data_IF_818875723661
#
_entry.id   IF_818875723661
#
_cell.length_a   1.000
_cell.length_b   1.000
_cell.length_c   1.000
_cell.angle_alpha   90.00
_cell.angle_beta   90.00
_cell.angle_gamma   90.00
#
_symmetry.space_group_name_H-M   'P 1'
#
loop_
_entity.id
_entity.type
_entity.pdbx_description
1 polymer ?
#
# COMPACT_ATOMS: atom_id res chain seq x y z
N UNK A 1 -3.41 -6.87 11.76
CA UNK A 1 -4.47 -5.53 12.18
C UNK A 1 -6.17 -5.55 12.00
N UNK A 2 -6.67 -4.96 12.49
CA UNK A 2 -8.45 -4.72 12.03
C UNK A 2 -8.88 -3.50 12.07
N UNK A 3 -9.35 -3.12 11.14
CA UNK A 3 -10.16 -1.42 11.06
C UNK A 3 -11.70 -1.82 10.92
N UNK A 4 -12.34 -1.14 11.61
CA UNK A 4 -14.04 -1.37 11.37
C UNK A 4 -13.95 0.15 10.24
N UNK A 5 -14.90 -0.35 8.91
CA UNK A 5 -15.57 0.90 8.00
C UNK A 5 -17.05 0.75 8.28
N UNK A 6 -17.65 1.71 7.70
CA UNK A 6 -19.33 1.87 7.39
C UNK A 6 -19.14 2.61 6.09
N UNK A 7 -19.85 1.50 5.15
CA UNK A 7 -19.58 1.88 3.63
C UNK A 7 -20.48 3.16 3.45
N UNK A 8 -19.65 4.00 3.07
CA UNK A 8 -19.89 5.21 1.81
C UNK A 8 -18.67 6.23 1.36
N UNK A 9 -18.44 6.56 0.22
CA UNK A 9 -19.54 6.92 -1.27
C UNK A 9 -19.13 6.23 -2.34
N UNK A 10 -18.07 5.33 -2.52
CA UNK A 10 -17.55 5.23 -4.01
C UNK A 10 -18.37 4.15 -4.32
N UNK A 11 -19.47 4.18 -5.51
CA UNK A 11 -20.54 2.80 -5.70
C UNK A 11 -20.63 2.70 -6.87
N UNK A 12 -21.13 1.49 -7.33
CA UNK A 12 -21.07 1.04 -8.48
C UNK A 12 -22.35 1.73 -9.09
N UNK A 13 -23.19 1.01 -10.77
CA UNK A 13 -24.20 1.13 -11.02
C UNK A 13 -25.11 0.20 -10.37
N UNK A 14 -24.36 -0.78 -10.19
CA UNK A 14 -25.34 -1.99 -9.39
C UNK A 14 -25.78 -1.38 -7.62
N UNK A 15 -25.29 -0.33 -7.38
CA UNK A 15 -25.80 0.76 -5.50
C UNK A 15 -25.13 -0.36 -4.75
N UNK A 16 -23.49 -1.01 -4.99
CA UNK A 16 -22.60 -1.82 -3.93
C UNK A 16 -21.50 -1.43 -4.05
N UNK A 17 -20.69 -1.77 -3.07
CA UNK A 17 -19.24 -0.94 -3.25
C UNK A 17 -18.16 -0.93 -4.33
N UNK A 18 -17.99 0.32 -4.83
CA UNK A 18 -17.24 -0.27 -6.43
C UNK A 18 -15.91 -1.42 -5.95
N UNK A 19 -15.91 -2.06 -6.94
CA UNK A 19 -14.14 -2.87 -7.24
C UNK A 19 -12.99 -2.10 -6.99
N UNK A 20 -13.28 -1.22 -7.76
CA UNK A 20 -11.84 -0.22 -7.26
C UNK A 20 -11.87 0.40 -6.09
N UNK A 21 -12.95 0.87 -5.47
CA UNK A 21 -12.61 1.26 -3.72
C UNK A 21 -12.16 -0.17 -3.16
N UNK A 22 -13.18 -1.34 -3.33
CA UNK A 22 -12.60 -2.57 -2.32
C UNK A 22 -10.95 -2.89 -2.93
N UNK A 23 -10.34 -2.16 -4.00
CA UNK A 23 -8.34 -2.44 -4.18
C UNK A 23 -7.47 -1.42 -3.69
N UNK A 24 -8.22 -0.38 -3.28
CA UNK A 24 -7.94 1.11 -2.92
C UNK A 24 -7.99 0.36 -0.83
N UNK A 25 -8.99 -0.22 -0.47
CA UNK A 25 -8.95 -0.37 0.78
C UNK A 25 -7.54 -1.72 1.02
N UNK A 26 -7.93 -2.50 0.26
CA UNK A 26 -6.50 -3.61 0.17
C UNK A 26 -5.48 -3.05 0.28
N UNK A 27 -5.17 -1.95 -0.30
CA UNK A 27 -3.71 -1.41 -0.87
C UNK A 27 -3.65 -0.93 0.66
N UNK A 28 -4.32 0.05 1.11
CA UNK A 28 -4.06 0.92 2.38
C UNK A 28 -4.18 -0.01 4.00
N UNK A 29 -4.95 -0.97 3.59
CA UNK A 29 -4.74 -1.98 4.93
C UNK A 29 -3.55 -3.08 4.84
N UNK A 30 -3.33 -3.63 3.34
CA UNK A 30 -2.53 -3.97 3.38
C UNK A 30 -1.11 -3.86 3.45
N UNK A 31 -1.16 -2.08 3.10
CA UNK A 31 0.19 -1.26 3.44
C UNK A 31 0.19 -1.30 5.21
N UNK A 32 -0.89 -1.12 5.73
CA UNK A 32 -0.64 -1.10 6.79
C UNK A 32 -0.30 -1.82 7.97
N UNK A 33 -0.92 -3.23 7.62
CA UNK A 33 -0.31 -4.17 8.40
C UNK A 33 1.02 -4.55 9.00
N UNK A 34 2.27 -4.08 7.31
CA UNK A 34 3.44 -4.10 8.02
C UNK A 34 3.73 -3.47 8.91
N UNK A 35 3.33 -2.08 9.01
CA UNK A 35 4.14 -1.32 10.27
C UNK A 35 3.72 -1.95 11.48
N UNK A 36 2.82 -2.13 11.45
CA UNK A 36 2.61 -3.78 13.10
C UNK A 36 3.20 -4.59 13.26
N UNK A 37 4.44 -4.63 11.82
CA UNK A 37 5.20 -6.03 12.16
C UNK A 37 6.78 -5.49 12.57
N UNK A 38 6.79 -4.07 12.66
CA UNK A 38 8.49 -3.28 12.62
C UNK A 38 8.49 -3.32 11.92
N UNK A 39 8.27 -3.92 10.50
CA UNK A 39 8.65 -2.99 8.77
C UNK A 39 8.64 -1.05 8.79
N UNK A 40 9.44 -0.70 8.35
CA UNK A 40 9.17 0.69 8.00
C UNK A 40 9.44 0.43 6.17
N UNK A 41 8.01 0.71 5.87
CA UNK A 41 7.93 0.37 4.45
C UNK A 41 7.75 1.79 3.61
N UNK A 42 8.57 2.18 2.54
CA UNK A 42 8.25 3.11 1.63
C UNK A 42 7.97 2.70 0.26
N UNK A 43 8.45 1.16 -0.03
CA UNK A 43 8.04 0.70 -1.31
C UNK A 43 6.59 0.92 -1.66
N UNK A 44 6.07 0.67 -2.94
CA UNK A 44 5.03 0.33 -4.28
C UNK A 44 4.31 -1.01 -3.96
N UNK A 45 2.86 -1.18 -4.05
CA UNK A 45 2.45 -2.61 -4.16
C UNK A 45 3.06 -2.83 -5.14
N UNK A 46 3.69 -4.79 -5.49
CA UNK A 46 3.94 -5.49 -6.64
C UNK A 46 2.55 -6.14 -6.95
N UNK A 47 1.66 -6.48 -6.60
CA UNK A 47 0.97 -7.65 -6.90
C UNK A 47 -0.52 -7.41 -5.83
N UNK A 48 -1.40 -7.33 -6.06
CA UNK A 48 -2.84 -7.73 -5.44
C UNK A 48 -4.12 -8.63 -6.52
N UNK A 49 -4.03 -9.76 -6.04
CA UNK A 49 -5.17 -10.97 -6.39
C UNK A 49 -6.31 -10.41 -4.85
N UNK A 50 -7.63 -10.00 -5.91
CA UNK A 50 -8.57 -9.75 -5.04
C UNK A 50 -9.34 -11.09 -5.94
N UNK A 51 -10.43 -11.82 -4.92
CA UNK A 51 -11.66 -12.49 -5.55
C UNK A 51 -12.95 -11.84 -5.04
N UNK A 52 -13.38 -11.35 -5.47
CA UNK A 52 -14.75 -10.31 -5.18
C UNK A 52 -16.42 -11.66 -4.33
N UNK A 53 -16.56 -11.67 -3.50
CA UNK A 53 -17.47 -12.57 -3.07
C UNK A 53 -18.68 -12.71 -3.02
N UNK A 54 -19.02 -11.51 -2.22
CA UNK A 54 -19.98 -10.93 -2.36
C UNK A 54 -20.31 -9.39 -2.38
N UNK A 55 -21.27 -8.88 -2.75
CA UNK A 55 -21.89 -7.37 -2.80
C UNK A 55 -21.97 -6.81 -0.97
N UNK A 56 -21.25 -5.12 -0.86
CA UNK A 56 -21.42 -4.57 0.51
C UNK A 56 -22.54 -3.10 -0.17
N UNK A 57 -24.06 -3.53 0.12
CA UNK A 57 -24.50 -2.30 -0.13
C UNK A 57 -24.54 -1.07 0.75
N UNK A 58 -25.23 -0.13 0.65
CA UNK A 58 -24.97 1.02 1.30
C UNK A 58 -25.06 0.68 3.25
N UNK A 59 -24.90 1.29 3.73
CA UNK A 59 -24.99 1.42 5.33
C UNK A 59 -24.79 -0.03 6.25
N UNK A 60 -24.57 -1.16 5.12
CA UNK A 60 -23.55 -2.23 5.55
C UNK A 60 -22.29 -1.61 6.73
N UNK A 61 -22.20 -1.98 7.91
CA UNK A 61 -20.70 -2.31 8.64
C UNK A 61 -19.72 -3.55 8.03
N UNK A 62 -18.45 -2.88 7.47
CA UNK A 62 -17.42 -3.70 6.88
C UNK A 62 -16.05 -3.81 8.18
N UNK A 63 -16.08 -4.94 8.55
CA UNK A 63 -15.06 -5.39 8.88
C UNK A 63 -13.61 -6.04 8.26
N UNK A 64 -12.81 -5.01 8.08
CA UNK A 64 -11.72 -5.21 7.18
C UNK A 64 -10.38 -6.11 8.07
N UNK A 65 -10.02 -7.21 7.99
CA UNK A 65 -8.46 -7.89 8.82
C UNK A 65 -7.36 -7.76 7.74
N UNK A 66 -6.08 -7.51 7.94
CA UNK A 66 -5.36 -8.03 7.21
C UNK A 66 -4.37 -8.48 8.24
N UNK A 67 -3.51 -9.53 7.99
CA UNK A 67 -2.25 -10.28 8.59
C UNK A 67 -1.33 -10.22 7.47
N UNK A 68 -0.26 -9.98 8.32
CA UNK A 68 0.94 -10.53 7.85
C UNK A 68 1.13 -12.29 7.32
N UNK A 69 1.81 -12.36 6.22
CA UNK A 69 1.93 -13.70 6.13
C UNK A 69 3.31 -13.83 6.01
N UNK A 70 4.25 -13.22 5.65
CA UNK A 70 5.24 -12.60 5.13
C UNK A 70 6.10 -11.45 5.53
N UNK A 71 7.58 -11.02 6.35
CA UNK A 71 7.84 -9.53 6.47
C UNK A 71 9.58 -10.14 6.09
N UNK A 72 9.76 -10.31 4.68
CA UNK A 72 11.56 -10.51 4.61
C UNK A 72 11.85 -8.93 4.13
N UNK A 73 13.51 -8.92 4.22
CA UNK A 73 14.50 -8.04 3.60
C UNK A 73 13.80 -7.05 2.66
N UNK A 74 13.17 -7.60 1.13
CA UNK A 74 12.87 -6.96 0.53
C UNK A 74 11.41 -6.71 0.18
N UNK A 75 10.65 -7.96 0.39
CA UNK A 75 9.38 -7.90 -0.08
C UNK A 75 8.17 -8.66 0.93
N UNK A 76 7.30 -7.83 1.32
CA UNK A 76 6.06 -8.53 2.48
C UNK A 76 4.66 -9.36 1.32
N UNK A 77 4.03 -10.09 2.40
CA UNK A 77 3.23 -10.65 1.93
C UNK A 77 2.06 -10.73 3.11
N UNK A 78 0.78 -10.26 2.44
CA UNK A 78 -0.36 -10.11 3.51
C UNK A 78 -1.37 -10.60 2.69
N UNK A 79 -2.55 -11.10 3.68
CA UNK A 79 -3.59 -11.43 3.48
C UNK A 79 -4.48 -10.27 3.88
N UNK A 80 -5.63 -9.92 3.00
CA UNK A 80 -6.64 -8.56 3.53
C UNK A 80 -8.23 -9.60 3.40
N UNK A 81 -8.71 -9.55 4.10
CA UNK A 81 -10.22 -9.96 4.01
C UNK A 81 -11.47 -8.64 4.61
N UNK A 82 -12.47 -8.83 3.85
CA UNK A 82 -13.53 -7.77 4.01
C UNK A 82 -14.61 -8.80 4.17
N UNK A 83 -15.21 -8.64 5.87
CA UNK A 83 -16.36 -9.05 5.94
C UNK A 83 -17.21 -8.12 6.27
N UNK A 84 -18.39 -8.77 5.97
CA UNK A 84 -19.99 -7.85 6.52
C UNK A 84 -19.82 -8.33 8.32
N UNK A 85 -20.85 -7.06 9.46
CA UNK A 85 -21.02 -7.89 10.57
C UNK A 85 -21.32 -9.41 10.88
N UNK A 86 -22.09 -9.91 10.04
CA UNK A 86 -22.78 -11.45 9.61
C UNK A 86 -21.76 -12.68 9.59
N UNK A 87 -20.46 -11.95 9.24
CA UNK A 87 -19.22 -12.92 9.21
C UNK A 87 -19.04 -13.29 7.65
N UNK A 88 -20.10 -13.11 6.59
CA UNK A 88 -20.21 -13.33 5.42
C UNK A 88 -18.66 -12.58 4.71
N UNK A 89 -18.11 -13.51 3.65
CA UNK A 89 -17.11 -12.08 3.10
C UNK A 89 -17.63 -11.83 1.73
N UNK A 90 -17.22 -10.57 1.98
CA UNK A 90 -17.36 -9.46 0.68
C UNK A 90 -16.61 -9.53 -0.51
N UNK A 91 -15.13 -9.93 0.19
CA UNK A 91 -13.60 -10.06 -0.61
C UNK A 91 -12.24 -10.65 0.27
N UNK A 92 -11.68 -11.53 -0.62
CA UNK A 92 -10.14 -12.00 -0.16
C UNK A 92 -9.19 -11.72 -1.20
N UNK A 93 -8.11 -10.86 -0.08
CA UNK A 93 -7.07 -10.41 -1.13
C UNK A 93 -5.06 -11.35 -0.40
N UNK A 94 -4.93 -11.34 -1.74
CA UNK A 94 -3.13 -11.73 -1.38
C UNK A 94 -2.47 -10.05 -1.91
N UNK A 95 -2.06 -9.75 -1.07
CA UNK A 95 -1.09 -8.02 -0.88
C UNK A 95 0.30 -8.36 -1.01
N UNK A 96 0.77 -8.10 -2.01
CA UNK A 96 2.78 -8.29 -2.15
C UNK A 96 3.15 -7.13 -2.04
N UNK A 97 4.24 -6.93 -1.59
CA UNK A 97 4.65 -5.07 -1.57
C UNK A 97 6.07 -5.05 -1.21
N UNK A 98 6.58 -4.28 -1.74
CA UNK A 98 8.15 -3.69 -1.81
C UNK A 98 8.42 -2.98 -0.26
N UNK A 99 9.06 -4.10 0.79
CA UNK A 99 9.23 -3.72 1.58
C UNK A 99 10.86 -3.17 2.18
N UNK A 100 11.78 -3.13 0.82
CA UNK A 100 13.20 -2.74 0.90
C UNK A 100 13.24 -1.53 1.25
N UNK A 101 14.26 -0.63 1.53
CA UNK A 101 14.36 0.84 1.18
C UNK A 101 14.90 1.21 -0.08
N UNK A 102 13.89 2.54 -0.36
CA UNK A 102 13.56 3.08 -1.73
C UNK A 102 14.64 4.37 -1.01
N UNK A 103 15.86 4.22 -1.77
CA UNK A 103 16.82 5.13 -2.15
C UNK A 103 16.54 6.20 -2.96
N UNK A 104 15.55 6.95 -2.18
CA UNK A 104 14.59 8.33 -2.47
C UNK A 104 16.38 8.91 -2.48
N UNK A 105 17.11 9.39 -2.69
CA UNK A 105 18.60 9.96 -3.01
C UNK A 105 19.63 9.41 -1.77
N UNK A 106 20.73 9.43 -1.63
CA UNK A 106 21.69 9.33 -0.84
C UNK A 106 21.82 10.42 0.42
N UNK A 107 21.43 9.05 1.23
CA UNK A 107 21.20 9.83 3.16
C UNK A 107 22.54 10.87 3.09
N UNK A 108 22.28 12.07 3.44
CA UNK A 108 22.84 12.89 3.91
C UNK A 108 23.40 12.07 5.64
N UNK A 109 24.01 11.45 5.05
CA UNK A 109 24.73 11.05 5.87
C UNK A 109 26.26 11.60 5.64
N UNK A 110 26.82 12.33 6.41
CA UNK A 110 28.10 13.25 6.33
C UNK A 110 28.95 12.82 5.27
N UNK A 111 28.73 13.23 3.85
CA UNK A 111 29.91 13.27 3.11
C UNK A 111 30.02 14.78 3.38
N UNK A 112 31.40 15.13 3.40
CA UNK A 112 32.70 15.96 3.62
C UNK A 112 32.79 16.34 2.14
N UNK A 113 31.24 16.66 1.56
CA UNK A 113 31.63 17.88 0.25
C UNK A 113 32.24 18.64 0.22
N UNK A 114 33.49 18.84 -0.23
CA UNK A 114 34.23 20.15 0.02
C UNK A 114 33.23 20.80 -0.93
N UNK A 115 33.47 22.17 -1.44
CA UNK A 115 32.53 23.28 -2.08
C UNK A 115 32.51 23.29 -3.75
N UNK A 116 34.17 22.59 -4.01
CA UNK A 116 34.21 22.31 -5.52
C UNK A 116 33.60 20.81 -5.59
N UNK A 117 33.60 19.83 -5.27
CA UNK A 117 32.36 18.71 -5.39
C UNK A 117 30.98 19.57 -5.88
N UNK A 118 30.58 20.28 -5.23
CA UNK A 118 28.73 21.02 -5.47
C UNK A 118 29.19 22.19 -6.87
N UNK A 119 30.16 22.37 -7.30
CA UNK A 119 30.19 23.37 -8.06
C UNK A 119 30.05 22.62 -9.89
N UNK A 120 30.89 21.32 -9.58
CA UNK A 120 31.37 20.03 -10.30
C UNK A 120 29.68 19.38 -10.94
N UNK A 121 28.87 19.53 -9.84
CA UNK A 121 27.81 18.76 -10.13
C UNK A 121 26.96 19.66 -10.97
N UNK A 122 26.81 21.18 -10.36
CA UNK A 122 25.91 22.61 -11.20
C UNK A 122 26.38 22.67 -12.65
N UNK A 123 27.93 22.41 -12.83
CA UNK A 123 28.14 22.63 -14.24
C UNK A 123 27.54 21.34 -15.52
N UNK A 124 28.01 20.62 -14.97
CA UNK A 124 27.17 19.27 -16.07
C UNK A 124 26.00 19.00 -16.40
N UNK A 125 25.17 19.84 -16.07
CA UNK A 125 24.08 19.92 -16.03
C UNK A 125 23.18 20.52 -17.23
N UNK A 126 24.16 21.64 -17.49
CA UNK A 126 23.87 22.84 -18.47
C UNK A 126 24.05 22.54 -19.74
N UNK A 127 24.87 21.10 -20.36
CA UNK A 127 25.25 21.19 -21.69
C UNK A 127 24.29 20.35 -22.70
N UNK A 128 23.70 19.68 -21.95
CA UNK A 128 22.09 18.07 -22.30
C UNK A 128 21.17 19.18 -22.68
N UNK A 129 21.00 20.22 -22.95
CA UNK A 129 19.27 20.73 -23.63
C UNK A 129 19.84 21.52 -24.44
N UNK A 130 20.55 21.52 -25.52
CA UNK A 130 20.66 22.12 -26.58
C UNK A 130 19.92 21.02 -27.87
#
# INVERSE_FOLDING_TARGET
MAILLKTAPVRNSGNFLHGGATASLVDLVGTAVFYTAGAQTRGSPLEMNISYLDAAFSDEEIDIEAKVLRAGKAVGVATVELKKKSGKIIAQARYSKYLGASTILPDKGTVNMNKSDYQRLKTNTSEDQG
#
